data_IF_271633119781
#
_entry.id   IF_271633119781
#
_cell.length_a   1.000
_cell.length_b   1.000
_cell.length_c   1.000
_cell.angle_alpha   90.00
_cell.angle_beta   90.00
_cell.angle_gamma   90.00
#
_symmetry.space_group_name_H-M   'P 1'
#
loop_
_entity.id
_entity.type
_entity.pdbx_description
1 polymer ?
#
# COMPACT_ATOMS: atom_id res chain seq x y z
N UNK A 1 14.93 8.26 -25.72
CA UNK A 1 14.69 8.25 -24.11
C UNK A 1 13.73 7.54 -24.26
N UNK A 2 13.95 6.23 -23.35
CA UNK A 2 12.34 5.17 -23.77
C UNK A 2 11.78 5.95 -22.26
N UNK A 3 10.58 5.59 -22.90
CA UNK A 3 9.82 5.91 -21.38
C UNK A 3 8.99 4.40 -20.69
N UNK A 4 8.84 3.66 -20.12
CA UNK A 4 8.07 2.43 -19.46
C UNK A 4 6.90 3.08 -18.74
N UNK A 5 6.05 3.04 -18.95
CA UNK A 5 4.05 3.14 -18.40
C UNK A 5 4.11 1.64 -17.92
N UNK A 6 4.14 1.55 -16.47
CA UNK A 6 3.17 0.12 -15.47
C UNK A 6 1.75 0.66 -15.99
N UNK A 7 0.90 -0.13 -15.89
CA UNK A 7 -0.84 -0.03 -15.81
C UNK A 7 -0.55 -0.92 -14.81
N UNK A 8 -1.41 -0.78 -13.33
CA UNK A 8 -1.92 -1.75 -12.64
C UNK A 8 -3.20 -1.64 -12.71
N UNK A 9 -3.84 -3.40 -12.73
CA UNK A 9 -4.90 -3.44 -12.94
C UNK A 9 -5.86 -4.27 -11.16
N UNK A 10 -6.90 -3.39 -10.79
CA UNK A 10 -7.24 -3.76 -9.39
C UNK A 10 -6.12 -3.62 -8.25
N UNK A 11 -5.17 -3.13 -8.28
CA UNK A 11 -4.39 -2.52 -7.39
C UNK A 11 -4.35 -2.96 -5.99
N UNK A 12 -5.75 -1.96 -5.45
CA UNK A 12 -6.62 -1.56 -4.24
C UNK A 12 -6.87 -3.59 -4.36
N UNK A 13 -7.53 -4.13 -5.00
CA UNK A 13 -7.93 -5.95 -4.65
C UNK A 13 -6.81 -6.36 -4.90
N UNK A 14 -5.85 -6.40 -5.26
CA UNK A 14 -4.60 -7.16 -5.21
C UNK A 14 -3.19 -7.06 -4.41
N UNK A 15 -3.56 -6.18 -3.68
CA UNK A 15 -2.47 -5.58 -2.43
C UNK A 15 -2.45 -6.77 -1.38
N UNK A 16 -1.42 -7.72 -0.88
CA UNK A 16 -1.74 -8.73 -0.19
C UNK A 16 -1.42 -7.74 1.18
N UNK A 17 -2.45 -8.34 1.87
CA UNK A 17 -2.90 -7.69 3.09
C UNK A 17 -1.34 -7.75 4.11
N UNK A 18 -0.63 -8.76 4.36
CA UNK A 18 0.52 -8.77 5.20
C UNK A 18 1.92 -8.10 4.32
N UNK A 19 1.85 -7.91 3.49
CA UNK A 19 2.72 -7.08 2.45
C UNK A 19 2.26 -5.30 2.76
N UNK A 20 1.26 -5.16 2.30
CA UNK A 20 0.86 -4.12 2.69
C UNK A 20 1.20 -3.32 4.69
N UNK A 21 0.45 -4.12 5.54
CA UNK A 21 1.03 -4.10 6.90
C UNK A 21 2.42 -3.92 7.05
N UNK A 22 3.21 -4.59 6.56
CA UNK A 22 4.55 -4.58 6.67
C UNK A 22 5.24 -3.32 6.41
N UNK A 23 4.96 -3.16 5.09
CA UNK A 23 5.38 -1.49 4.29
C UNK A 23 4.71 -0.49 4.98
N UNK A 24 3.92 -0.84 5.63
CA UNK A 24 2.77 0.42 6.30
C UNK A 24 4.13 0.58 7.79
N UNK A 25 4.21 -0.41 8.16
CA UNK A 25 5.10 -0.41 9.55
C UNK A 25 5.90 0.10 9.67
N UNK A 26 6.99 -0.49 8.36
CA UNK A 26 8.70 0.13 7.74
C UNK A 26 8.27 1.40 7.26
N UNK A 27 7.21 1.86 6.88
CA UNK A 27 6.87 3.47 6.48
C UNK A 27 6.83 4.62 8.12
N UNK A 28 6.59 3.70 9.01
CA UNK A 28 5.98 4.49 10.26
C UNK A 28 7.27 4.78 11.21
N UNK A 29 8.12 3.50 11.08
CA UNK A 29 9.34 3.50 11.54
C UNK A 29 10.34 4.16 10.97
N UNK A 30 10.32 4.35 9.78
CA UNK A 30 11.17 5.33 8.88
C UNK A 30 10.96 6.73 8.94
N UNK A 31 9.32 6.91 9.64
CA UNK A 31 9.01 8.71 9.12
C UNK A 31 9.02 8.93 10.27
N UNK A 32 8.55 8.28 11.51
CA UNK A 32 8.61 8.70 12.75
C UNK A 32 9.73 8.99 13.30
N UNK A 33 10.53 10.05 13.79
CA UNK A 33 11.08 10.36 14.26
C UNK A 33 11.82 9.96 15.85
N UNK A 34 10.43 9.33 16.97
CA UNK A 34 10.15 8.69 17.40
C UNK A 34 9.30 7.52 18.41
N UNK A 35 8.82 7.27 17.12
CA UNK A 35 8.11 5.96 17.11
C UNK A 35 6.83 6.10 17.82
N UNK A 36 6.31 7.69 17.82
CA UNK A 36 4.66 8.32 18.14
C UNK A 36 4.28 9.05 17.45
N UNK A 37 3.13 9.00 16.59
CA UNK A 37 2.18 10.07 15.89
C UNK A 37 1.67 11.04 17.66
N UNK A 38 2.11 11.39 18.09
CA UNK A 38 1.42 12.39 19.09
C UNK A 38 1.24 11.49 20.22
N UNK A 39 0.07 11.13 20.08
CA UNK A 39 -0.47 10.05 21.56
C UNK A 39 -0.56 8.55 21.37
N UNK A 40 -0.48 8.02 19.91
CA UNK A 40 -0.54 7.11 19.66
C UNK A 40 0.72 6.65 19.24
N UNK A 41 0.71 5.28 19.51
CA UNK A 41 1.62 4.56 19.36
C UNK A 41 1.59 3.93 17.32
N UNK A 42 3.63 3.55 16.91
CA UNK A 42 2.84 2.66 16.00
C UNK A 42 2.04 1.38 16.21
N UNK A 43 2.53 0.55 17.19
CA UNK A 43 1.76 -0.45 17.91
C UNK A 43 -0.11 -0.13 17.40
N UNK A 44 -0.40 0.31 18.06
CA UNK A 44 -2.07 1.16 17.77
C UNK A 44 -2.40 1.19 16.76
N UNK A 45 -1.52 1.99 15.90
CA UNK A 45 -1.79 2.26 14.03
C UNK A 45 -2.24 0.86 13.82
N UNK A 46 -0.84 -0.29 13.93
CA UNK A 46 -1.19 -1.55 13.20
C UNK A 46 -1.53 -2.23 13.64
N UNK A 47 -2.56 -2.07 15.16
CA UNK A 47 -3.41 -3.13 15.78
C UNK A 47 -4.75 -2.32 14.88
N UNK A 48 -5.03 -0.87 14.41
CA UNK A 48 -6.28 -0.20 13.76
C UNK A 48 -6.27 -0.71 12.58
N UNK A 49 -4.69 -0.77 11.69
CA UNK A 49 -4.70 -1.45 10.69
C UNK A 49 -5.22 -2.41 9.94
N UNK A 50 -4.98 -4.13 10.92
CA UNK A 50 -5.64 -4.64 10.55
C UNK A 50 -6.25 -5.13 11.08
N UNK A 51 -7.58 -4.31 12.49
CA UNK A 51 -8.72 -4.32 12.75
C UNK A 51 -9.47 -3.70 11.42
N UNK A 52 -9.14 -2.97 10.38
CA UNK A 52 -9.61 -2.14 9.63
C UNK A 52 -10.03 -3.68 8.08
N UNK A 53 -8.73 -3.74 8.03
CA UNK A 53 -8.80 -4.69 6.99
C UNK A 53 -9.35 -6.39 7.52
N UNK A 54 -9.49 -6.68 8.54
CA UNK A 54 -10.07 -8.13 9.14
C UNK A 54 -11.80 -7.40 9.15
N UNK A 55 -12.00 -6.79 9.36
CA UNK A 55 -13.45 -6.30 9.25
C UNK A 55 -13.57 -5.79 7.62
N UNK A 56 -12.97 -5.91 6.90
CA UNK A 56 -13.85 -5.66 5.49
C UNK A 56 -14.75 -6.95 5.15
N UNK A 57 -15.84 -7.05 5.45
CA UNK A 57 -17.70 -7.08 5.29
C UNK A 57 -17.90 -6.06 4.43
N UNK A 58 -18.57 -6.31 2.95
CA UNK A 58 -19.49 -6.46 2.20
C UNK A 58 -20.97 -6.81 1.81
N UNK A 59 -21.91 -5.96 2.12
CA UNK A 59 -23.62 -6.79 1.67
C UNK A 59 -23.64 -7.02 -0.18
N UNK A 60 -24.07 -8.05 0.11
CA UNK A 60 -24.44 -8.14 -1.90
C UNK A 60 -25.31 -8.86 -1.27
N UNK A 61 -26.75 -8.53 -2.41
CA UNK A 61 -28.10 -9.37 -2.35
C UNK A 61 -28.79 -9.67 -1.08
N UNK A 62 -28.65 -8.83 -0.14
CA UNK A 62 -28.96 -9.46 1.08
C UNK A 62 -28.35 -10.57 1.83
N UNK A 63 -26.81 -10.99 1.75
CA UNK A 63 -25.75 -11.70 2.30
C UNK A 63 -24.64 -11.12 2.98
N UNK A 64 -23.92 -11.11 3.61
CA UNK A 64 -22.41 -10.57 4.18
C UNK A 64 -21.56 -11.34 3.68
N UNK A 65 -20.68 -11.00 2.96
CA UNK A 65 -19.16 -11.33 2.81
C UNK A 65 -18.20 -10.43 3.44
N UNK A 66 -17.36 -11.49 3.42
CA UNK A 66 -15.82 -10.97 3.74
C UNK A 66 -14.65 -11.25 2.89
N UNK A 67 -14.13 -10.11 3.01
CA UNK A 67 -12.96 -9.86 1.58
C UNK A 67 -12.13 -10.62 2.42
N UNK A 68 -11.79 -11.73 1.56
CA UNK A 68 -9.94 -12.74 2.19
C UNK A 68 -9.39 -12.13 1.65
N UNK A 69 -8.99 -11.03 0.27
CA UNK A 69 -7.99 -10.62 -0.57
C UNK A 69 -8.45 -9.06 -0.78
N UNK A 70 -7.18 -8.45 -0.66
CA UNK A 70 -7.20 -6.84 -0.51
C UNK A 70 -7.94 -6.14 -0.06
N UNK A 71 -8.10 -4.93 -0.40
CA UNK A 71 -9.71 -4.07 0.51
C UNK A 71 -10.50 -3.32 0.02
N UNK A 72 -11.70 -3.25 0.71
CA UNK A 72 -12.75 -2.98 0.18
C UNK A 72 -12.37 -1.67 -0.69
N UNK A 73 -12.47 -1.29 -1.93
CA UNK A 73 -12.40 -0.37 -3.35
C UNK A 73 -13.33 0.81 -2.81
N UNK A 74 -12.64 1.66 -2.38
CA UNK A 74 -13.53 2.74 -1.60
C UNK A 74 -13.56 3.54 -0.31
N UNK A 75 -12.58 2.46 0.60
CA UNK A 75 -12.25 2.84 1.87
C UNK A 75 -10.99 3.60 1.76
N UNK A 76 -11.25 4.98 2.29
CA UNK A 76 -9.74 5.95 2.60
C UNK A 76 -8.71 5.09 2.95
N UNK A 77 -8.37 4.66 4.03
CA UNK A 77 -7.35 3.48 4.41
C UNK A 77 -7.42 2.67 3.17
N UNK A 78 -7.94 2.18 2.58
CA UNK A 78 -7.38 0.83 1.97
C UNK A 78 -6.33 2.03 0.23
N UNK A 79 -6.95 3.15 0.25
CA UNK A 79 -6.53 4.31 -0.84
C UNK A 79 -4.73 4.81 0.17
N UNK A 80 -5.10 4.62 1.62
CA UNK A 80 -3.55 5.20 1.96
C UNK A 80 -2.59 4.55 1.59
N UNK A 81 -3.03 2.80 1.97
CA UNK A 81 -2.35 1.90 2.04
C UNK A 81 -1.62 1.40 0.72
N UNK A 82 -2.50 1.61 -0.16
CA UNK A 82 -1.81 1.28 -2.04
C UNK A 82 -1.15 2.37 -2.11
N UNK A 83 -0.98 3.55 -1.99
CA UNK A 83 -0.13 4.43 -2.09
C UNK A 83 1.72 4.03 -1.24
N UNK A 84 1.34 4.20 -0.33
CA UNK A 84 2.42 3.53 1.20
C UNK A 84 3.06 2.21 0.12
N UNK A 85 2.30 1.28 0.26
CA UNK A 85 2.65 -0.30 -0.63
C UNK A 85 3.65 0.19 -2.36
N UNK A 86 2.85 1.28 -3.02
CA UNK A 86 3.27 1.73 -4.34
C UNK A 86 4.60 2.56 -3.85
N UNK A 87 4.87 3.55 -3.38
CA UNK A 87 5.76 4.26 -2.72
C UNK A 87 7.14 3.57 -2.67
N UNK A 88 7.32 2.25 -1.36
CA UNK A 88 8.30 1.14 -1.17
C UNK A 88 8.72 0.59 -2.28
N UNK A 89 7.56 0.00 -3.49
CA UNK A 89 8.47 -0.76 -4.44
C UNK A 89 8.50 -0.28 -5.43
N UNK A 90 8.54 1.33 -5.87
CA UNK A 90 9.01 2.59 -6.99
C UNK A 90 10.78 2.60 -6.27
N UNK A 91 11.00 2.72 -5.16
CA UNK A 91 12.29 2.93 -4.67
C UNK A 91 12.69 1.85 -4.90
N UNK A 92 12.45 0.55 -4.47
CA UNK A 92 13.67 -0.55 -4.79
C UNK A 92 13.56 -0.50 -6.42
N UNK A 93 12.25 -0.19 -7.03
CA UNK A 93 12.97 -0.31 -8.89
C UNK A 93 13.78 0.73 -9.25
N UNK A 94 13.57 2.17 -8.41
CA UNK A 94 14.62 3.12 -8.96
C UNK A 94 16.13 2.71 -8.70
N UNK A 95 16.19 1.80 -7.07
CA UNK A 95 17.49 1.48 -6.68
C UNK A 95 18.19 0.53 -7.70
N UNK A 96 17.15 -0.70 -8.49
CA UNK A 96 17.38 -1.64 -9.31
C UNK A 96 18.16 -0.87 -10.81
N UNK A 97 17.06 0.10 -11.24
CA UNK A 97 17.56 0.89 -12.54
C UNK A 97 19.15 1.82 -12.09
N UNK A 98 19.17 1.92 -10.71
CA UNK A 98 20.58 3.00 -10.24
C UNK A 98 21.95 1.91 -10.49
N UNK A 99 21.65 0.88 -9.94
CA UNK A 99 22.77 0.17 -10.00
C UNK A 99 22.85 -0.74 -11.42
N UNK A 100 21.88 -0.76 -12.64
CA UNK A 100 22.14 -1.44 -13.59
C UNK A 100 22.21 -0.49 -14.71
N UNK A 101 22.30 0.36 -14.29
CA UNK A 101 22.64 1.80 -15.17
C UNK A 101 21.97 2.44 -16.16
N UNK A 102 20.76 1.46 -16.37
CA UNK A 102 19.26 2.08 -17.48
C UNK A 102 18.65 3.39 -16.58
N UNK A 103 19.31 4.09 -17.38
CA UNK A 103 18.63 6.12 -17.06
C UNK A 103 17.87 5.93 -17.77
N UNK A 104 16.82 5.20 -17.36
CA UNK A 104 14.98 6.07 -17.60
C UNK A 104 14.62 7.14 -17.44
N UNK A 105 14.82 8.48 -17.79
CA UNK A 105 14.15 9.57 -17.03
C UNK A 105 12.96 9.62 -16.93
N UNK A 106 12.06 8.67 -17.03
CA UNK A 106 10.69 8.81 -16.59
C UNK A 106 10.05 7.65 -16.81
N UNK A 107 9.62 7.06 -15.17
CA UNK A 107 8.75 5.59 -14.92
C UNK A 107 7.58 6.88 -13.59
N UNK A 108 6.36 6.32 -14.84
CA UNK A 108 5.36 6.97 -14.65
C UNK A 108 4.47 5.85 -14.11
N UNK A 109 3.67 6.06 -13.38
CA UNK A 109 2.88 4.78 -12.85
C UNK A 109 1.47 5.14 -12.54
N UNK A 110 0.47 4.99 -13.43
CA UNK A 110 -0.96 5.43 -13.70
C UNK A 110 -1.82 3.86 -12.76
N UNK A 111 -2.80 4.90 -11.49
CA UNK A 111 -3.47 3.81 -11.16
C UNK A 111 -5.12 4.22 -11.53
N UNK A 112 -5.83 2.83 -12.24
CA UNK A 112 -6.75 2.61 -12.53
C UNK A 112 -7.67 2.11 -11.91
#
# INVERSE_FOLDING_TARGET
>A
TQFLIINLTDLYAMIPREGALHTLMKFLEKNLHHGKIDTLSIDGIMRMARLILDTNCFSYNNKYYQQTRGGAMGSAFTQILANIYMYEWEQDLIKHQAIHKEYMEGTSMIYS
#
